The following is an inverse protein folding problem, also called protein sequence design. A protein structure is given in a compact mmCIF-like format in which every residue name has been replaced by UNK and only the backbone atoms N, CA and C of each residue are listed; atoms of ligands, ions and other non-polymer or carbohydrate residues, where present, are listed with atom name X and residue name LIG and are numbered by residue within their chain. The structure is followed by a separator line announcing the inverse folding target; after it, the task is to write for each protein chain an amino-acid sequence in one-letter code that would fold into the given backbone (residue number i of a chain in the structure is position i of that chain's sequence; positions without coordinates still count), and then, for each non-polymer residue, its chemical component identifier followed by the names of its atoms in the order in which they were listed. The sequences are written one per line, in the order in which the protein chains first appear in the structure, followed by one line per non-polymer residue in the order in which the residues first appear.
data_IF_416808192286
#
_entry.id   IF_416808192286
#
_cell.length_a   1.000
_cell.length_b   1.000
_cell.length_c   1.000
_cell.angle_alpha   90.00
_cell.angle_beta   90.00
_cell.angle_gamma   90.00
#
_symmetry.space_group_name_H-M   'P 1'
#
loop_
_entity.id
_entity.type
_entity.pdbx_description
1 polymer ?
#
# COMPACT_ATOMS: atom_id res chain seq x y z
N UNK A 1 -14.75 -58.68 44.75
CA UNK A 1 -12.87 -58.69 44.54
C UNK A 1 -12.68 -57.08 43.74
N UNK A 2 -12.27 -56.38 44.02
CA UNK A 2 -11.75 -55.66 43.56
C UNK A 2 -11.11 -55.60 42.25
N UNK A 3 -11.26 -55.05 41.02
CA UNK A 3 -9.96 -54.32 39.72
C UNK A 3 -10.48 -52.88 39.81
N UNK A 4 -9.51 -52.34 40.16
CA UNK A 4 -8.99 -50.88 39.66
C UNK A 4 -8.13 -50.55 39.58
N UNK A 5 -7.58 -50.39 38.67
CA UNK A 5 -6.41 -50.06 37.53
C UNK A 5 -6.80 -48.63 36.71
N UNK A 6 -6.54 -47.42 37.33
CA UNK A 6 -5.77 -46.50 37.43
C UNK A 6 -5.38 -46.49 36.31
N UNK A 7 -6.18 -45.58 35.30
CA UNK A 7 -5.44 -43.95 34.20
C UNK A 7 -4.60 -43.14 35.11
N UNK A 8 -3.54 -43.00 34.34
CA UNK A 8 -2.82 -41.89 35.14
C UNK A 8 -2.87 -40.77 34.22
N UNK A 9 -3.77 -39.83 33.95
CA UNK A 9 -3.42 -38.77 32.94
C UNK A 9 -2.30 -38.02 34.02
N UNK A 10 -1.27 -38.06 33.03
CA UNK A 10 0.10 -37.23 32.84
C UNK A 10 0.16 -35.77 32.17
N UNK A 11 -0.99 -34.39 33.02
CA UNK A 11 -1.21 -33.08 32.80
C UNK A 11 0.23 -32.72 32.48
N UNK A 12 0.91 -33.02 31.10
CA UNK A 12 1.96 -31.72 30.67
C UNK A 12 1.56 -30.61 30.52
N UNK A 13 1.85 -29.60 31.20
CA UNK A 13 1.87 -28.22 32.19
C UNK A 13 2.79 -27.64 30.78
N UNK A 14 2.46 -27.47 29.57
CA UNK A 14 3.74 -26.78 28.19
C UNK A 14 3.60 -24.93 28.88
N UNK A 15 5.08 -24.80 29.90
CA UNK A 15 4.93 -23.24 29.89
C UNK A 15 5.42 -23.08 28.43
N UNK A 16 4.48 -21.88 27.57
CA UNK A 16 5.07 -21.57 26.41
C UNK A 16 5.41 -19.71 26.63
N UNK A 17 7.19 -19.84 26.82
CA UNK A 17 7.40 -18.58 27.31
C UNK A 17 7.32 -17.68 25.76
N UNK A 18 6.49 -16.78 26.13
CA UNK A 18 6.05 -15.68 25.47
C UNK A 18 7.62 -14.20 24.92
N UNK A 19 8.13 -14.63 24.15
CA UNK A 19 9.42 -13.50 23.69
C UNK A 19 8.97 -12.04 23.65
N UNK A 20 8.49 -11.67 24.28
CA UNK A 20 8.09 -10.25 24.11
C UNK A 20 8.97 -9.62 23.73
N UNK A 21 8.38 -9.17 21.92
CA UNK A 21 9.56 -8.24 21.19
C UNK A 21 9.38 -6.82 21.92
N UNK A 22 10.65 -6.44 21.74
CA UNK A 22 10.44 -4.90 22.83
C UNK A 22 9.79 -4.07 21.53
N UNK A 23 8.81 -3.38 21.69
CA UNK A 23 8.49 -1.90 20.98
C UNK A 23 9.37 -1.09 20.70
N UNK A 24 10.71 -0.61 20.06
CA UNK A 24 11.37 -0.11 19.94
C UNK A 24 10.90 1.01 19.95
N UNK A 25 10.78 1.89 20.66
CA UNK A 25 10.76 3.62 21.10
C UNK A 25 10.25 3.84 19.95
N UNK A 26 8.98 4.46 18.97
CA UNK A 26 8.30 5.22 18.16
C UNK A 26 8.01 6.27 18.92
N UNK A 27 9.29 7.59 18.99
CA UNK A 27 9.55 8.85 19.13
C UNK A 27 7.32 8.69 18.94
N UNK A 28 6.72 10.03 19.09
CA UNK A 28 4.94 10.10 19.04
C UNK A 28 5.19 11.53 17.69
N UNK A 29 6.02 10.68 16.69
CA UNK A 29 5.46 11.57 15.31
C UNK A 29 4.67 10.45 14.48
N UNK A 30 3.71 11.00 14.10
CA UNK A 30 2.63 9.91 13.46
C UNK A 30 3.42 9.43 12.23
N UNK A 31 2.81 8.06 11.92
CA UNK A 31 4.10 7.02 11.45
C UNK A 31 3.82 7.65 10.48
N UNK A 32 4.88 7.73 8.84
CA UNK A 32 4.90 7.76 7.42
C UNK A 32 4.49 6.28 6.76
N UNK A 33 4.01 6.32 5.56
CA UNK A 33 3.63 5.76 5.13
C UNK A 33 4.45 5.23 3.54
N UNK A 34 5.06 4.87 3.21
CA UNK A 34 5.72 4.66 1.72
C UNK A 34 5.58 3.48 1.16
N UNK A 35 4.83 3.23 0.06
CA UNK A 35 4.26 2.27 -0.82
C UNK A 35 4.57 2.80 -2.58
N UNK A 36 5.61 1.25 -2.35
CA UNK A 36 6.26 0.62 -3.77
C UNK A 36 5.26 0.24 -4.22
N UNK A 37 5.22 0.53 -5.99
CA UNK A 37 3.76 -0.12 -6.79
C UNK A 37 4.97 -0.58 -8.16
N UNK A 38 5.92 -1.21 -8.03
CA UNK A 38 6.46 -1.70 -9.28
C UNK A 38 5.29 -2.59 -10.57
N UNK A 39 5.18 -1.88 -11.45
CA UNK A 39 4.00 -2.56 -12.63
C UNK A 39 4.68 -3.53 -12.69
N UNK A 40 3.69 -5.16 -13.23
CA UNK A 40 4.45 -6.58 -13.83
C UNK A 40 5.40 -7.26 -12.38
N UNK A 41 5.74 -6.55 -11.63
CA UNK A 41 6.83 -6.91 -11.10
C UNK A 41 6.70 -8.41 -9.70
N UNK A 42 6.46 -9.83 -10.25
CA UNK A 42 6.80 -10.80 -10.10
C UNK A 42 7.83 -11.11 -9.58
N UNK A 43 8.01 -12.29 -8.50
CA UNK A 43 9.02 -13.41 -7.82
C UNK A 43 10.12 -13.60 -9.08
N UNK A 44 9.54 -13.85 -10.23
CA UNK A 44 10.59 -13.89 -11.09
C UNK A 44 11.63 -12.55 -11.22
N UNK A 45 10.87 -11.51 -11.59
CA UNK A 45 11.50 -10.17 -12.05
C UNK A 45 12.54 -9.99 -10.67
N UNK A 46 11.96 -9.92 -9.78
CA UNK A 46 13.03 -10.32 -8.44
C UNK A 46 14.69 -10.88 -8.51
N UNK A 47 13.87 -12.02 -8.82
CA UNK A 47 14.93 -13.43 -8.43
C UNK A 47 16.10 -12.95 -9.85
N UNK A 48 15.20 -12.45 -10.90
CA UNK A 48 16.32 -11.52 -12.34
C UNK A 48 17.24 -10.93 -11.83
N UNK A 49 16.41 -9.36 -11.29
CA UNK A 49 17.41 -8.33 -10.20
C UNK A 49 18.10 -8.93 -9.90
N UNK A 50 17.87 -9.50 -8.67
CA UNK A 50 18.80 -10.08 -7.56
C UNK A 50 20.57 -11.37 -8.66
N UNK A 51 20.22 -11.77 -9.49
CA UNK A 51 21.09 -12.52 -9.67
C UNK A 51 22.17 -11.00 -10.51
N UNK A 52 21.23 -10.47 -11.51
CA UNK A 52 22.25 -9.52 -12.21
C UNK A 52 22.61 -8.65 -11.33
N UNK A 53 22.12 -7.80 -10.29
CA UNK A 53 22.73 -6.76 -9.44
C UNK A 53 23.39 -7.05 -8.72
N UNK A 54 23.66 -8.47 -7.94
CA UNK A 54 23.84 -9.01 -6.53
C UNK A 54 24.72 -10.31 -6.31
N UNK A 55 24.27 -10.75 -7.76
CA UNK A 55 24.41 -12.72 -7.59
C UNK A 55 23.79 -13.48 -7.08
N UNK A 56 24.28 -14.65 -6.63
CA UNK A 56 23.48 -15.44 -6.80
C UNK A 56 23.54 -15.74 -5.18
N UNK A 57 23.96 -15.16 -4.10
CA UNK A 57 24.28 -15.18 -2.68
C UNK A 57 23.91 -14.07 -2.20
N UNK A 58 23.84 -12.99 -3.36
CA UNK A 58 23.05 -11.51 -2.53
C UNK A 58 22.12 -11.39 -2.06
N UNK A 59 21.96 -9.87 -1.44
CA UNK A 59 20.51 -10.02 -1.17
C UNK A 59 20.19 -7.90 -1.63
N UNK A 60 19.48 -8.00 -2.14
CA UNK A 60 18.55 -6.91 -2.47
C UNK A 60 18.07 -5.62 -1.24
N UNK A 61 17.94 -4.81 -1.33
CA UNK A 61 17.58 -3.94 -0.08
C UNK A 61 15.72 -4.59 0.16
N UNK A 62 14.75 -4.94 -0.93
CA UNK A 62 13.87 -5.54 -0.93
C UNK A 62 14.01 -7.38 -0.20
N UNK A 63 15.34 -7.58 0.27
CA UNK A 63 15.60 -8.62 0.71
C UNK A 63 15.40 -9.33 2.05
N UNK A 64 16.11 -7.39 2.85
CA UNK A 64 16.56 -7.06 3.95
C UNK A 64 14.96 -6.97 5.05
N UNK A 65 14.06 -6.35 3.99
CA UNK A 65 12.58 -6.17 4.76
C UNK A 65 12.39 -7.53 5.80
N UNK A 66 12.03 -6.65 7.29
CA UNK A 66 11.28 -7.89 8.04
C UNK A 66 10.62 -8.70 7.95
N UNK A 67 9.87 -8.66 6.68
CA UNK A 67 8.36 -9.35 6.57
C UNK A 67 8.11 -9.35 4.85
N UNK A 68 7.73 -10.38 4.42
CA UNK A 68 7.03 -10.63 2.98
C UNK A 68 6.29 -11.62 2.80
N UNK A 69 5.05 -11.35 2.23
CA UNK A 69 4.05 -11.70 1.95
C UNK A 69 3.47 -12.14 0.40
N UNK A 70 3.01 -12.91 0.45
CA UNK A 70 2.40 -13.66 -1.08
C UNK A 70 1.13 -13.17 -0.87
N UNK A 71 0.58 -12.55 -2.13
CA UNK A 71 -1.32 -12.30 -2.56
C UNK A 71 -1.40 -12.32 -3.85
N UNK A 72 -2.59 -12.82 -3.71
CA UNK A 72 -3.73 -13.15 -5.48
C UNK A 72 -4.01 -11.98 -5.98
N UNK A 73 -3.29 -11.75 -6.75
CA UNK A 73 -3.33 -10.44 -7.69
C UNK A 73 -4.61 -10.37 -8.65
N UNK A 74 -5.91 -11.91 -8.67
CA UNK A 74 -6.44 -12.17 -9.71
C UNK A 74 -7.90 -10.63 -9.37
N UNK A 75 -8.25 -10.30 -10.66
CA UNK A 75 -9.62 -9.73 -10.68
C UNK A 75 -10.86 -10.21 -10.57
N UNK A 76 -12.06 -9.66 -10.10
CA UNK A 76 -13.51 -10.40 -9.88
C UNK A 76 -13.90 -10.69 -10.94
N UNK A 77 -13.44 -10.73 -12.44
CA UNK A 77 -13.67 -11.15 -13.69
C UNK A 77 -12.45 -11.64 -14.50
N UNK A 78 -11.51 -11.39 -13.42
CA UNK A 78 -10.51 -12.75 -14.48
C UNK A 78 -9.47 -13.15 -13.24
N UNK A 79 -8.57 -13.99 -13.81
CA UNK A 79 -7.40 -14.77 -13.19
C UNK A 79 -6.72 -14.16 -13.11
N UNK A 80 -6.06 -13.09 -13.61
CA UNK A 80 -4.79 -11.93 -13.96
C UNK A 80 -4.96 -10.69 -13.09
N UNK A 81 -3.94 -9.78 -12.98
CA UNK A 81 -3.81 -9.04 -12.74
C UNK A 81 -4.00 -8.00 -13.83
N UNK A 82 -4.42 -6.77 -14.02
CA UNK A 82 -4.17 -5.77 -14.66
C UNK A 82 -3.62 -4.10 -14.00
N UNK A 83 -2.89 -3.78 -14.95
CA UNK A 83 -1.89 -2.61 -13.82
C UNK A 83 -3.15 -1.10 -13.34
N UNK A 84 -4.12 -1.50 -14.10
CA UNK A 84 -4.91 -0.16 -13.21
C UNK A 84 -6.05 -1.01 -12.79
N UNK A 85 -6.78 -2.36 -12.40
CA UNK A 85 -7.37 -2.95 -12.20
C UNK A 85 -7.24 -3.35 -10.49
N UNK A 86 -5.56 -3.57 -10.60
CA UNK A 86 -4.42 -3.32 -9.44
C UNK A 86 -4.30 -2.04 -9.06
N UNK A 87 -3.95 -1.30 -9.37
CA UNK A 87 -3.71 -0.24 -8.68
C UNK A 87 -4.83 0.47 -7.95
N UNK A 88 -6.01 -0.10 -8.50
CA UNK A 88 -7.25 0.17 -7.96
C UNK A 88 -7.22 0.13 -6.70
N UNK A 89 -7.16 -1.74 -7.09
CA UNK A 89 -6.92 -2.75 -5.84
C UNK A 89 -6.28 -2.95 -4.62
N UNK A 90 -5.08 -1.61 -4.78
CA UNK A 90 -4.15 -1.36 -3.79
C UNK A 90 -4.34 -0.11 -3.32
N UNK A 91 -5.01 0.91 -3.96
CA UNK A 91 -5.15 2.28 -3.35
C UNK A 91 -6.83 2.20 -2.74
N UNK A 92 -7.38 1.64 -2.96
CA UNK A 92 -9.14 1.15 -2.08
C UNK A 92 -8.99 0.02 -1.01
N UNK A 93 -7.97 -1.09 -1.36
CA UNK A 93 -8.26 -2.29 -0.59
C UNK A 93 -9.37 -3.21 -0.37
N UNK A 94 -9.76 -3.35 -1.88
CA UNK A 94 -10.88 -4.08 -2.18
C UNK A 94 -10.95 -5.15 -3.77
N UNK A 95 -10.74 -5.69 -3.97
CA UNK A 95 -10.73 -6.12 -5.71
C UNK A 95 -12.39 -5.54 -6.32
N UNK A 96 -11.78 -5.42 -7.49
CA UNK A 96 -12.49 -4.47 -8.43
C UNK A 96 -12.67 -6.08 -9.79
N UNK A 97 -13.72 -5.23 -11.02
CA UNK A 97 -13.40 -5.89 -12.29
C UNK A 97 -12.21 -5.19 -13.00
N UNK A 98 -11.83 -5.85 -13.90
CA UNK A 98 -10.10 -5.90 -14.84
C UNK A 98 -10.13 -4.86 -15.13
N UNK A 99 -10.97 -3.82 -15.88
CA UNK A 99 -10.58 -2.40 -16.28
C UNK A 99 -11.06 -1.68 -15.38
N UNK A 100 -10.94 -1.43 -14.07
CA UNK A 100 -11.53 -1.19 -13.30
C UNK A 100 -10.37 0.50 -13.01
N UNK A 101 -10.73 1.67 -12.97
CA UNK A 101 -10.01 2.91 -12.34
C UNK A 101 -10.49 3.93 -11.88
N UNK A 102 -10.03 3.67 -10.59
CA UNK A 102 -10.41 4.47 -8.84
C UNK A 102 -12.13 3.88 -8.74
N UNK A 103 -12.77 3.33 -9.24
CA UNK A 103 -13.79 2.54 -9.52
C UNK A 103 -14.22 1.21 -9.73
N UNK A 104 -15.40 0.32 -9.31
CA UNK A 104 -15.41 -1.35 -9.68
C UNK A 104 -16.34 -1.10 -10.96
N UNK A 105 -15.38 -1.64 -11.90
CA UNK A 105 -16.38 -1.26 -13.40
C UNK A 105 -16.30 0.28 -13.71
N UNK A 106 -17.87 0.32 -13.38
CA UNK A 106 -18.25 1.75 -13.22
C UNK A 106 -18.93 2.60 -11.99
N UNK A 107 -18.77 1.31 -10.76
CA UNK A 107 -19.55 1.68 -9.39
C UNK A 107 -18.50 2.44 -8.92
N UNK A 108 -18.74 3.41 -7.82
CA UNK A 108 -18.04 3.66 -6.97
C UNK A 108 -17.26 2.96 -5.79
N UNK A 109 -16.36 3.17 -5.76
CA UNK A 109 -16.02 1.83 -4.51
C UNK A 109 -16.09 2.84 -3.01
N UNK A 110 -16.08 1.94 -1.92
CA UNK A 110 -16.21 2.21 -0.46
C UNK A 110 -14.78 1.81 -0.30
N UNK A 111 -14.07 2.20 0.40
CA UNK A 111 -13.06 1.76 0.58
C UNK A 111 -12.97 0.41 1.78
N UNK A 112 -11.83 -0.36 2.16
CA UNK A 112 -11.68 -1.52 3.03
C UNK A 112 -11.73 -0.46 4.26
N UNK A 113 -11.51 0.89 4.70
CA UNK A 113 -11.87 1.95 6.00
C UNK A 113 -12.79 2.24 6.13
N UNK A 114 -13.69 1.82 5.17
CA UNK A 114 -15.15 2.39 5.01
C UNK A 114 -15.69 4.03 4.63
N UNK A 115 -14.29 4.42 3.76
CA UNK A 115 -13.63 6.06 3.21
C UNK A 115 -14.70 5.64 2.02
N UNK A 116 -15.43 7.10 1.12
CA UNK A 116 -16.05 6.69 -0.07
C UNK A 116 -14.83 7.51 -1.49
N UNK A 117 -13.92 6.51 -1.41
CA UNK A 117 -12.39 7.32 -1.97
C UNK A 117 -11.19 6.49 -1.18
N UNK A 118 -10.08 6.60 -2.17
CA UNK A 118 -8.82 5.84 -1.94
C UNK A 118 -8.11 6.04 -0.64
N UNK A 119 -7.24 5.94 0.31
CA UNK A 119 -6.27 5.56 1.08
C UNK A 119 -5.92 6.76 1.37
N UNK A 120 -5.28 7.75 -0.28
CA UNK A 120 -4.64 8.76 -0.50
C UNK A 120 -5.55 10.04 0.05
N UNK A 121 -6.61 9.73 -1.11
CA UNK A 121 -7.97 10.78 -0.45
C UNK A 121 -8.28 10.93 0.64
N UNK A 122 -8.20 9.56 1.24
CA UNK A 122 -8.91 9.73 2.91
C UNK A 122 -7.28 10.28 3.57
N UNK A 123 -6.43 9.88 3.42
CA UNK A 123 -5.08 10.94 3.94
C UNK A 123 -5.23 12.08 3.61
N UNK A 124 -5.56 12.58 3.13
CA UNK A 124 -5.76 13.93 2.43
C UNK A 124 -6.80 14.73 3.02
N UNK A 125 -8.12 14.11 3.55
CA UNK A 125 -9.10 14.82 4.27
C UNK A 125 -8.98 14.63 5.35
N UNK A 126 -8.00 13.71 5.98
CA UNK A 126 -7.28 13.89 6.85
C UNK A 126 -6.34 15.11 7.62
N UNK A 127 -6.18 15.56 6.41
CA UNK A 127 -4.72 16.90 6.76
C UNK A 127 -3.68 15.96 6.58
N UNK A 128 -3.74 14.64 6.09
CA UNK A 128 -2.10 13.87 5.93
C UNK A 128 -1.52 14.72 4.75
N UNK A 129 -0.24 14.72 4.46
CA UNK A 129 0.61 15.15 3.39
C UNK A 129 0.89 13.80 2.06
N UNK A 130 0.29 14.44 1.38
CA UNK A 130 0.35 13.12 0.19
C UNK A 130 0.78 13.58 -1.08
N UNK A 131 2.32 12.24 -1.76
CA UNK A 131 2.59 12.39 -2.48
C UNK A 131 2.75 11.50 -3.25
N UNK A 132 2.85 12.12 -5.16
CA UNK A 132 3.02 10.22 -6.08
C UNK A 132 4.21 10.74 -6.99
N UNK A 133 4.80 9.42 -6.85
CA UNK A 133 6.54 9.35 -7.75
C UNK A 133 6.35 8.43 -8.72
N UNK A 134 5.93 9.05 -10.04
CA UNK A 134 6.47 8.06 -11.27
C UNK A 134 7.35 8.00 -11.93
N UNK A 135 7.74 6.46 -12.77
CA UNK A 135 8.56 7.32 -13.85
C UNK A 135 8.23 7.43 -15.28
N UNK A 136 6.71 7.51 -15.46
CA UNK A 136 5.71 7.43 -16.50
C UNK A 136 4.94 8.91 -16.60
N UNK A 137 3.96 8.75 -17.55
CA UNK A 137 3.15 10.12 -17.09
C UNK A 137 2.52 10.29 -15.82
N UNK A 138 1.84 11.31 -15.92
CA UNK A 138 0.97 11.51 -14.94
C UNK A 138 -0.43 10.54 -14.63
N UNK A 139 -0.96 10.16 -15.71
CA UNK A 139 -2.36 9.01 -15.84
C UNK A 139 -1.72 7.92 -15.08
N UNK A 140 -0.45 7.62 -15.10
CA UNK A 140 0.15 6.12 -15.25
C UNK A 140 -1.01 5.83 -13.96
N UNK A 141 -1.51 4.07 -14.39
CA UNK A 141 -2.23 3.51 -12.95
C UNK A 141 -1.71 3.71 -11.99
N UNK A 142 -0.41 3.25 -11.73
CA UNK A 142 0.03 2.69 -10.53
C UNK A 142 0.09 3.98 -9.78
N UNK A 143 0.26 5.17 -9.58
CA UNK A 143 -0.04 6.58 -9.12
C UNK A 143 -1.77 7.11 -9.05
N UNK A 144 -1.79 7.20 -10.16
CA UNK A 144 -2.92 8.07 -10.82
C UNK A 144 -4.27 7.84 -10.15
N UNK A 145 -4.76 6.04 -10.09
CA UNK A 145 -6.13 5.18 -9.24
C UNK A 145 -5.78 5.95 -8.22
N UNK A 146 -4.87 6.38 -7.10
CA UNK A 146 -5.11 6.92 -6.21
C UNK A 146 -5.60 8.04 -5.24
N UNK A 147 -5.81 8.71 -6.77
CA UNK A 147 -6.39 10.34 -6.34
C UNK A 147 -7.21 10.35 -7.76
N UNK A 148 -7.02 9.96 -8.70
CA UNK A 148 -8.18 9.70 -10.12
C UNK A 148 -9.41 8.57 -9.65
N UNK A 149 -10.63 9.00 -10.30
CA UNK A 149 -11.58 7.56 -10.58
C UNK A 149 -12.29 7.78 -11.73
N UNK A 150 -12.37 7.14 -12.64
CA UNK A 150 -13.02 7.28 -14.09
C UNK A 150 -13.74 6.17 -14.44
N UNK A 151 -14.72 6.20 -15.20
CA UNK A 151 -15.34 4.73 -15.71
C UNK A 151 -14.96 4.18 -16.67
N UNK A 152 -13.39 5.00 -17.58
CA UNK A 152 -12.45 4.13 -18.92
C UNK A 152 -11.47 4.86 -18.46
N UNK A 153 -10.92 3.63 -18.27
CA UNK A 153 -9.32 3.64 -18.24
C UNK A 153 -8.52 4.57 -19.11
N UNK A 154 -8.97 4.36 -20.79
CA UNK A 154 -8.36 5.10 -21.47
C UNK A 154 -8.50 6.49 -21.37
N UNK A 155 -9.57 7.50 -20.53
CA UNK A 155 -9.72 8.68 -20.69
C UNK A 155 -8.44 9.30 -20.49
N UNK A 156 -7.31 9.70 -20.66
CA UNK A 156 -5.87 10.14 -20.31
C UNK A 156 -5.90 11.17 -20.00
N UNK A 157 -6.82 12.23 -21.07
CA UNK A 157 -7.05 13.38 -20.33
C UNK A 157 -7.62 14.38 -19.31
N UNK A 158 -9.03 13.10 -19.06
CA UNK A 158 -9.80 12.98 -17.58
C UNK A 158 -9.17 12.82 -16.35
N UNK A 159 -7.88 12.00 -16.72
CA UNK A 159 -7.37 11.33 -15.65
C UNK A 159 -6.32 11.98 -14.85
N UNK A 160 -5.42 12.95 -16.28
CA UNK A 160 -4.69 13.91 -16.17
C UNK A 160 -5.07 14.98 -15.21
N UNK A 161 -6.25 15.64 -15.81
CA UNK A 161 -6.95 16.31 -15.43
C UNK A 161 -7.25 16.29 -13.81
N UNK A 162 -8.01 14.88 -13.56
CA UNK A 162 -8.25 14.80 -11.91
C UNK A 162 -7.02 14.76 -11.11
N UNK A 163 -6.01 13.78 -12.01
CA UNK A 163 -4.86 13.97 -11.01
C UNK A 163 -3.96 15.59 -10.66
N UNK A 164 -4.21 16.97 -11.89
CA UNK A 164 -3.46 17.99 -11.34
C UNK A 164 -4.81 18.38 -10.60
N UNK A 165 -6.13 18.30 -10.45
CA UNK A 165 -7.05 19.00 -9.50
C UNK A 165 -7.13 18.16 -8.03
N UNK A 166 -6.19 17.17 -8.00
CA UNK A 166 -6.47 16.20 -6.70
C UNK A 166 -5.52 17.13 -5.53
N UNK A 167 -4.84 18.16 -5.66
CA UNK A 167 -4.14 18.82 -4.53
C UNK A 167 -2.88 18.16 -4.20
N UNK A 168 -2.36 16.59 -4.88
CA UNK A 168 -1.91 15.96 -4.72
C UNK A 168 -0.57 16.50 -5.26
N UNK A 169 0.71 16.35 -4.66
CA UNK A 169 2.06 16.64 -5.56
C UNK A 169 2.45 15.40 -5.81
N UNK A 170 2.85 15.57 -7.30
CA UNK A 170 3.44 14.69 -8.39
C UNK A 170 4.69 14.84 -8.60
N UNK A 171 5.03 14.61 -9.29
CA UNK A 171 6.99 14.22 -9.43
C UNK A 171 6.95 13.41 -10.48
N UNK A 172 7.25 13.29 -11.73
CA UNK A 172 7.23 12.78 -13.19
C UNK A 172 8.80 12.67 -13.10
N UNK A 173 9.43 11.95 -13.13
CA UNK A 173 11.06 11.38 -13.26
C UNK A 173 12.00 12.13 -12.11
N UNK A 174 11.97 11.77 -10.67
CA UNK A 174 13.39 11.66 -10.36
C UNK A 174 13.70 13.34 -10.13
N UNK A 175 12.74 14.71 -9.70
CA UNK A 175 13.20 15.68 -9.79
C UNK A 175 12.82 16.07 -7.98
N UNK A 176 13.97 16.40 -7.63
CA UNK A 176 14.15 16.86 -6.20
C UNK A 176 12.67 17.02 -5.47
N UNK A 177 13.16 15.93 -4.19
CA UNK A 177 12.09 15.64 -3.23
C UNK A 177 11.51 16.66 -2.02
N UNK A 178 11.57 17.83 -2.38
CA UNK A 178 11.58 18.89 -2.00
C UNK A 178 10.51 20.05 -1.47
N UNK A 179 9.55 19.49 -1.83
CA UNK A 179 8.24 20.91 -1.82
C UNK A 179 7.05 20.09 -1.31
N UNK A 180 7.30 19.85 0.12
CA UNK A 180 5.87 19.86 0.31
C UNK A 180 4.55 20.57 0.44
N UNK A 181 3.38 20.49 -0.50
CA UNK A 181 2.83 21.53 -0.38
C UNK A 181 2.39 22.45 0.32
N UNK A 182 2.06 24.13 0.64
CA UNK A 182 1.91 24.86 1.34
C UNK A 182 0.93 24.68 2.68
N UNK A 183 -0.42 23.83 2.24
CA UNK A 183 -1.06 23.41 2.23
C UNK A 183 -0.40 22.37 3.90
N UNK A 184 0.12 21.68 3.31
CA UNK A 184 1.10 20.67 4.63
C UNK A 184 1.94 21.81 5.57
N UNK A 185 2.50 22.38 5.30
CA UNK A 185 3.48 23.11 6.02
C UNK A 185 2.16 24.05 7.51
N UNK A 186 1.13 24.27 6.86
CA UNK A 186 -0.40 24.58 7.63
C UNK A 186 -0.12 23.87 8.80
N UNK A 187 -0.42 22.70 8.14
CA UNK A 187 -1.28 21.49 9.43
C UNK A 187 -0.24 21.16 9.99
N UNK A 188 1.32 20.56 9.77
CA UNK A 188 2.69 20.55 10.27
C UNK A 188 2.67 21.70 11.43
N UNK A 189 2.37 22.77 11.29
CA UNK A 189 2.82 23.64 12.34
C UNK A 189 1.48 24.03 13.30
N UNK A 190 0.29 23.59 13.22
CA UNK A 190 -0.59 23.37 14.18
C UNK A 190 -0.35 22.18 15.03
N UNK A 191 0.30 21.19 14.86
CA UNK A 191 0.54 20.27 15.53
C UNK A 191 1.53 20.40 16.22
N UNK A 192 2.62 21.09 16.43
CA UNK A 192 3.79 21.36 16.91
C UNK A 192 3.25 22.74 18.14
N UNK A 193 2.36 23.98 17.64
CA UNK A 193 1.57 24.96 18.34
C UNK A 193 0.60 24.03 19.54
N UNK A 194 0.27 22.67 19.61
CA UNK A 194 -0.78 22.23 20.60
C UNK A 194 0.39 21.06 21.25
N UNK A 195 1.52 20.75 20.86
CA UNK A 195 2.43 19.94 21.75
C UNK A 195 3.79 21.24 22.40
N UNK A 196 3.44 22.28 22.86
CA UNK A 196 4.01 23.42 23.67
C UNK A 196 3.37 24.10 24.59
#
# INVERSE_FOLDING_TARGET
MNRRQLFGSATGLALAAQLAVPSAGAQDRAPNVIFFHPDGFGANHRNALRMVEVGPDGRLEWDRLPHTALYSGHMKDGLTGTSHGGATTHAFGVRVQADSFGMDGTTPIRSLSGFEGSIAREAMARGRCVGLVNSGAAYEPGTAAFVASTERRNSLAEITRLVAESGVQVTSRAANAGTCPVACRAATARVHARTA
#
